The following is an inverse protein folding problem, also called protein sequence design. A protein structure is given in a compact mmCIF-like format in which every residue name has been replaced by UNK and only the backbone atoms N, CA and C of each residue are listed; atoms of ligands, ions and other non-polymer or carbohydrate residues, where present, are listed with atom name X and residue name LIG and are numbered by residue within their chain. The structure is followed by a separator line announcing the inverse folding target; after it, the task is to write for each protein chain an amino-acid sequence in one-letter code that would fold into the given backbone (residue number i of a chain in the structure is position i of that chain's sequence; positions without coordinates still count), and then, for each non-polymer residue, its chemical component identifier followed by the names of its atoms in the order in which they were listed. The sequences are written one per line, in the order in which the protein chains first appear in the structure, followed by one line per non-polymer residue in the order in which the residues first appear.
data_IF_968228992567
#
_entry.id   IF_968228992567
#
_cell.length_a   1.000
_cell.length_b   1.000
_cell.length_c   1.000
_cell.angle_alpha   90.00
_cell.angle_beta   90.00
_cell.angle_gamma   90.00
#
_symmetry.space_group_name_H-M   'P 1'
#
loop_
_entity.id
_entity.type
_entity.pdbx_description
1 polymer ?
#
# COMPACT_ATOMS: atom_id res chain seq x y z
N UNK A 1 -12.32 16.33 0.92
CA UNK A 1 -13.36 16.06 2.08
C UNK A 1 -13.10 15.86 3.15
N UNK A 2 -13.51 16.72 4.18
CA UNK A 2 -12.86 17.01 5.88
C UNK A 2 -13.18 15.93 6.70
N UNK A 3 -12.93 15.24 7.45
CA UNK A 3 -13.63 13.96 8.86
C UNK A 3 -14.70 15.08 9.39
N UNK A 4 -14.94 14.34 10.14
CA UNK A 4 -16.02 14.72 10.75
C UNK A 4 -15.50 14.89 12.55
N UNK A 5 -14.58 14.27 12.31
CA UNK A 5 -13.76 14.18 13.58
C UNK A 5 -12.52 14.94 13.84
N UNK A 6 -12.17 16.33 14.68
CA UNK A 6 -10.88 16.89 14.75
C UNK A 6 -9.66 15.84 14.63
N UNK A 7 -9.78 14.78 14.69
CA UNK A 7 -8.53 13.54 14.33
C UNK A 7 -9.12 12.44 14.55
N UNK A 8 -8.32 11.54 13.81
CA UNK A 8 -8.87 10.38 14.00
C UNK A 8 -7.67 9.13 14.46
N UNK A 9 -8.12 8.35 15.22
CA UNK A 9 -6.88 7.78 16.02
C UNK A 9 -7.28 6.20 15.34
N UNK A 10 -6.25 5.61 15.15
CA UNK A 10 -6.80 3.83 15.36
C UNK A 10 -5.82 3.12 15.70
N UNK A 11 -6.09 2.04 16.31
CA UNK A 11 -4.70 0.79 16.13
C UNK A 11 -5.07 -0.18 15.99
N UNK A 12 -4.14 -0.96 15.36
CA UNK A 12 -3.70 -2.12 14.87
C UNK A 12 -4.59 -3.04 15.08
N UNK A 13 -4.69 -3.45 16.30
CA UNK A 13 -5.46 -4.26 16.94
C UNK A 13 -7.04 -4.20 16.70
N UNK A 14 -7.18 -3.19 16.53
CA UNK A 14 -8.78 -3.12 16.22
C UNK A 14 -9.85 -3.09 14.95
N UNK A 15 -8.35 -3.10 13.67
CA UNK A 15 -8.65 -3.34 12.44
C UNK A 15 -8.64 -4.66 12.05
N UNK A 16 -9.37 -5.57 11.82
CA UNK A 16 -9.53 -6.95 11.32
C UNK A 16 -8.80 -6.47 10.34
N UNK A 17 -7.95 -7.85 10.08
CA UNK A 17 -7.42 -8.17 8.41
C UNK A 17 -8.40 -8.74 7.26
N UNK A 18 -8.03 -8.29 6.08
CA UNK A 18 -8.77 -9.22 4.52
C UNK A 18 -7.70 -9.60 4.04
N UNK A 19 -8.16 -10.75 3.24
CA UNK A 19 -7.36 -10.73 2.58
C UNK A 19 -7.17 -9.95 1.13
N UNK A 20 -6.29 -9.61 0.51
CA UNK A 20 -6.24 -8.63 -1.07
C UNK A 20 -5.19 -9.12 -1.58
N UNK A 21 -4.92 -8.85 -2.60
CA UNK A 21 -3.94 -9.22 -3.90
C UNK A 21 -2.47 -9.45 -3.39
N UNK A 22 -2.09 -8.35 -2.17
CA UNK A 22 -0.61 -7.69 -1.60
C UNK A 22 -0.70 -8.87 -0.52
N UNK A 23 -1.61 -9.78 -0.07
CA UNK A 23 -1.74 -10.37 1.35
C UNK A 23 -2.72 -9.90 2.16
N UNK A 24 -2.27 -9.73 3.47
CA UNK A 24 -3.65 -9.53 4.45
C UNK A 24 -3.25 -7.56 4.47
N UNK A 25 -4.37 -7.27 4.33
CA UNK A 25 -4.31 -5.94 4.77
C UNK A 25 -5.74 -5.41 5.41
N UNK A 26 -4.60 -4.08 6.56
CA UNK A 26 -5.41 -3.64 7.91
C UNK A 26 -5.43 -2.22 7.60
N UNK A 27 -6.72 -1.63 6.52
CA UNK A 27 -7.47 -0.31 6.41
C UNK A 27 -6.90 0.31 7.72
N UNK A 28 -5.91 1.27 7.98
CA UNK A 28 -6.39 1.82 9.08
C UNK A 28 -6.93 3.58 9.09
N UNK A 29 -6.54 4.21 8.36
CA UNK A 29 -7.07 5.12 7.29
C UNK A 29 -7.81 5.17 6.21
N UNK A 30 -9.28 4.58 6.23
CA UNK A 30 -9.75 4.46 4.74
C UNK A 30 -10.46 5.37 4.13
N UNK A 31 -11.25 5.32 2.87
CA UNK A 31 -11.48 6.19 2.18
C UNK A 31 -13.03 6.86 2.87
N UNK A 32 -13.83 5.97 3.79
CA UNK A 32 -14.83 6.38 4.26
C UNK A 32 -14.42 6.96 5.25
N UNK A 33 -13.51 7.78 6.08
CA UNK A 33 -12.55 8.73 6.65
C UNK A 33 -13.00 10.16 6.58
N UNK A 34 -12.78 9.83 4.96
CA UNK A 34 -12.51 11.27 4.57
C UNK A 34 -11.66 11.88 4.66
N UNK A 35 -10.48 11.70 4.75
CA UNK A 35 -9.04 12.23 4.94
C UNK A 35 -8.60 12.62 3.87
N UNK A 36 -7.21 13.21 3.75
CA UNK A 36 -6.56 13.02 2.32
C UNK A 36 -5.99 12.49 1.72
N UNK A 37 -5.79 12.00 2.32
CA UNK A 37 -5.47 10.10 1.80
C UNK A 37 -5.14 8.88 2.84
N UNK A 38 -4.74 7.74 2.43
CA UNK A 38 -5.17 6.45 3.46
C UNK A 38 -4.07 5.79 3.54
N UNK A 39 -4.17 5.20 4.87
CA UNK A 39 -2.85 4.41 5.62
C UNK A 39 -3.03 3.02 5.80
N UNK A 40 -2.25 2.43 5.16
CA UNK A 40 -3.06 0.68 5.18
C UNK A 40 -1.66 0.32 5.87
N UNK A 41 -2.02 -1.02 6.47
CA UNK A 41 -1.15 -1.90 7.09
C UNK A 41 -1.01 -3.18 6.67
N UNK A 42 0.16 -3.45 6.04
CA UNK A 42 0.27 -4.66 4.59
C UNK A 42 1.27 -5.66 5.19
N UNK A 43 0.76 -7.20 5.20
CA UNK A 43 1.94 -8.25 5.21
C UNK A 43 1.41 -8.88 4.01
N UNK A 44 3.02 -8.55 3.64
CA UNK A 44 2.97 -8.92 1.83
C UNK A 44 4.05 -10.67 1.78
N UNK A 45 3.58 -11.44 0.80
CA UNK A 45 4.29 -12.39 0.59
C UNK A 45 4.66 -12.36 -0.84
N UNK A 46 3.28 -12.05 -1.45
CA UNK A 46 3.46 -12.12 -2.97
C UNK A 46 2.41 -11.44 -3.68
N UNK A 47 2.84 -10.22 -3.63
CA UNK A 47 1.69 -9.13 -4.48
C UNK A 47 1.48 -9.35 -6.06
N UNK A 48 0.32 -9.22 -6.45
CA UNK A 48 0.60 -9.09 -7.75
C UNK A 48 1.23 -8.15 -8.71
N UNK A 49 1.36 -7.36 -9.97
CA UNK A 49 2.10 -6.52 -10.41
C UNK A 49 0.99 -5.33 -10.90
N UNK A 50 0.86 -4.35 -10.53
CA UNK A 50 -0.26 -3.44 -11.02
C UNK A 50 0.28 -1.86 -10.46
N UNK A 51 -0.34 -0.83 -10.46
CA UNK A 51 -0.32 0.27 -11.04
C UNK A 51 -1.46 1.09 -10.96
N UNK A 52 -1.42 2.10 -9.97
CA UNK A 52 -2.42 3.42 -10.06
C UNK A 52 -2.26 4.58 -10.74
N UNK A 53 -3.64 4.96 -11.53
CA UNK A 53 -3.70 6.17 -11.82
C UNK A 53 -3.90 7.51 -11.31
N UNK A 54 -4.14 7.49 -10.41
CA UNK A 54 -4.37 8.53 -9.27
C UNK A 54 -3.42 8.79 -8.31
N UNK A 55 -3.10 7.74 -8.03
CA UNK A 55 -2.69 7.75 -6.37
C UNK A 55 -1.36 7.46 -6.52
N UNK A 56 -0.52 8.16 -5.57
CA UNK A 56 0.78 8.05 -5.19
C UNK A 56 0.97 7.45 -3.71
N UNK A 57 2.44 6.48 -3.82
CA UNK A 57 2.01 5.62 -2.68
C UNK A 57 3.52 5.59 -2.36
N UNK A 58 3.91 5.88 -0.40
CA UNK A 58 5.39 5.72 0.49
C UNK A 58 4.71 3.90 0.83
N UNK A 59 5.83 3.38 0.58
CA UNK A 59 5.95 2.59 1.92
C UNK A 59 6.70 2.27 2.58
N UNK A 60 6.35 2.29 3.63
CA UNK A 60 7.64 1.83 4.46
C UNK A 60 8.00 0.55 5.29
N UNK A 61 9.06 0.27 4.96
CA UNK A 61 9.13 -1.35 5.92
C UNK A 61 9.23 -1.35 7.27
N UNK A 62 8.39 -1.93 7.90
CA UNK A 62 8.28 -2.05 9.44
C UNK A 62 9.24 -3.19 9.79
N UNK A 63 8.59 -4.41 9.21
CA UNK A 63 9.86 -5.45 9.23
C UNK A 63 9.97 -6.45 8.69
N UNK A 64 11.14 -7.39 8.57
CA UNK A 64 10.93 -8.08 7.45
C UNK A 64 11.88 -8.04 6.44
N UNK A 65 11.76 -8.98 5.02
CA UNK A 65 12.72 -8.91 4.08
C UNK A 65 12.12 -9.50 2.93
N UNK A 66 12.57 -8.38 1.75
CA UNK A 66 11.93 -8.77 0.11
C UNK A 66 12.58 -7.90 -0.61
N UNK A 67 11.86 -8.16 -1.86
CA UNK A 67 12.19 -6.93 -2.90
C UNK A 67 10.95 -6.53 -3.38
N UNK A 68 11.25 -5.41 -4.22
CA UNK A 68 10.20 -4.59 -5.23
C UNK A 68 10.67 -4.48 -6.37
N UNK A 69 9.88 -4.78 -7.27
CA UNK A 69 10.25 -4.28 -8.39
C UNK A 69 9.22 -2.63 -8.82
N UNK A 70 9.82 -1.64 -9.76
CA UNK A 70 9.25 -0.27 -9.65
C UNK A 70 9.53 -0.10 -11.33
N UNK A 71 8.63 -0.64 -12.68
CA UNK A 71 9.23 -0.45 -13.45
C UNK A 71 9.99 -2.10 -14.01
N UNK A 72 11.01 -0.72 -14.53
CA UNK A 72 12.28 -1.66 -15.08
C UNK A 72 13.06 -2.20 -13.91
N UNK A 73 13.09 -1.62 -12.46
CA UNK A 73 14.09 -1.31 -11.70
C UNK A 73 13.81 -2.53 -10.58
N UNK A 74 14.73 -3.22 -9.90
CA UNK A 74 14.38 -4.33 -9.12
C UNK A 74 15.08 -3.49 -7.66
N UNK A 75 14.43 -3.54 -6.61
CA UNK A 75 14.66 -3.10 -5.34
C UNK A 75 15.03 -3.89 -4.32
N UNK A 76 15.75 -3.67 -2.69
CA UNK A 76 15.69 -4.59 -2.04
C UNK A 76 15.43 -3.81 -0.43
N UNK A 77 14.26 -4.79 -0.23
CA UNK A 77 13.60 -3.86 1.30
C UNK A 77 14.07 -4.95 2.31
N UNK A 78 14.21 -4.03 3.50
CA UNK A 78 14.27 -4.57 4.86
C UNK A 78 13.80 -3.39 6.01
N UNK A 79 13.62 -3.75 6.56
CA UNK A 79 13.20 -2.51 7.79
C UNK A 79 13.90 -1.19 7.45
N UNK A 80 13.06 -0.03 7.68
CA UNK A 80 13.50 1.10 8.01
C UNK A 80 13.37 1.92 6.27
N UNK A 81 13.17 1.19 5.07
CA UNK A 81 13.22 1.44 3.81
C UNK A 81 12.09 1.64 3.51
N UNK A 82 12.24 3.23 3.17
CA UNK A 82 11.35 4.12 2.74
C UNK A 82 10.95 3.63 0.92
N UNK A 83 10.02 3.75 0.53
CA UNK A 83 10.07 3.83 -1.03
C UNK A 83 8.70 5.28 -1.49
N UNK A 84 9.22 5.80 -2.36
CA UNK A 84 7.88 6.39 -2.92
C UNK A 84 7.36 5.96 -4.16
N UNK A 85 6.24 5.47 -4.41
CA UNK A 85 5.83 4.95 -5.95
C UNK A 85 4.56 5.95 -6.76
N UNK A 86 5.53 6.83 -7.77
CA UNK A 86 4.47 7.52 -8.02
C UNK A 86 3.74 6.65 -8.76
N UNK A 87 2.59 7.67 -9.06
CA UNK A 87 1.34 7.24 -10.32
C UNK A 87 2.04 6.71 -11.43
N UNK A 88 1.29 5.70 -11.76
CA UNK A 88 1.88 5.02 -13.43
C UNK A 88 2.54 4.12 -13.01
N UNK A 89 3.39 4.17 -11.72
CA UNK A 89 4.59 3.03 -11.88
C UNK A 89 4.24 2.00 -11.65
N UNK A 90 4.39 1.10 -12.57
CA UNK A 90 4.10 -0.70 -12.27
C UNK A 90 4.77 -0.99 -11.55
N UNK A 91 4.15 -1.59 -10.12
CA UNK A 91 5.26 -2.47 -9.25
C UNK A 91 4.29 -3.70 -8.66
N UNK A 92 5.84 -4.05 -7.68
CA UNK A 92 5.42 -5.62 -7.00
C UNK A 92 6.31 -5.72 -6.46
N UNK A 93 5.91 -6.20 -4.69
CA UNK A 93 6.77 -6.60 -3.88
C UNK A 93 6.76 -8.00 -3.45
N UNK A 94 7.05 -8.76 -2.69
CA UNK A 94 7.12 -10.36 -2.52
C UNK A 94 8.41 -10.33 -1.41
N UNK A 95 7.96 -11.36 -1.03
CA UNK A 95 9.27 -11.99 0.49
C UNK A 95 7.89 -12.31 1.22
N UNK A 96 9.01 -11.84 2.87
CA UNK A 96 8.19 -11.78 4.06
C UNK A 96 8.02 -10.30 4.79
N UNK A 97 7.06 -9.37 4.17
CA UNK A 97 6.75 -8.65 4.66
C UNK A 97 6.01 -7.55 5.29
N UNK A 98 6.70 -6.60 6.51
CA UNK A 98 5.28 -5.94 7.09
C UNK A 98 5.92 -4.59 6.10
N UNK A 99 4.70 -3.83 5.95
CA UNK A 99 4.64 -2.88 5.88
C UNK A 99 3.50 -1.53 5.74
N UNK A 100 3.93 -0.49 6.10
CA UNK A 100 3.01 0.63 6.12
C UNK A 100 2.90 1.72 4.59
N UNK A 101 1.60 1.55 3.85
CA UNK A 101 1.61 2.16 2.80
C UNK A 101 0.62 3.37 3.18
N UNK A 102 0.94 4.52 2.47
CA UNK A 102 0.45 5.60 2.73
C UNK A 102 0.16 5.95 1.28
N UNK A 103 -1.25 6.28 0.95
CA UNK A 103 -1.58 6.36 -0.34
C UNK A 103 -2.50 7.98 -0.62
N UNK A 104 -1.96 8.95 -1.22
CA UNK A 104 -2.40 10.26 -1.67
C UNK A 104 -3.15 10.37 -3.12
N UNK A 105 -3.90 10.57 -3.34
CA UNK A 105 -4.98 11.15 -2.57
C UNK A 105 -5.82 10.05 -2.08
N UNK A 106 -7.06 9.70 -1.31
CA UNK A 106 -7.90 8.78 -0.77
C UNK A 106 -8.53 8.17 -1.98
N UNK A 107 -9.02 7.25 -1.55
CA UNK A 107 -9.67 6.31 -3.29
C UNK A 107 -9.08 5.14 -4.05
N UNK A 108 -7.79 4.85 -3.02
CA UNK A 108 -6.76 3.60 -4.05
C UNK A 108 -7.61 2.47 -4.55
N UNK A 109 -8.58 1.59 -3.56
CA UNK A 109 -9.17 0.64 -3.91
C UNK A 109 -9.66 0.62 -5.45
N UNK A 110 -10.11 1.64 -5.39
CA UNK A 110 -11.00 2.30 -6.79
C UNK A 110 -10.34 2.25 -8.33
N UNK A 111 -8.58 2.30 -7.82
CA UNK A 111 -7.51 3.04 -8.37
C UNK A 111 -6.38 1.57 -9.06
N UNK A 112 -6.84 0.63 -8.74
CA UNK A 112 -5.94 -0.49 -8.89
C UNK A 112 -6.08 -1.36 -10.51
N UNK A 113 -5.03 -0.98 -11.27
CA UNK A 113 -4.79 -1.84 -12.53
C UNK A 113 -3.95 -3.03 -12.32
N UNK A 114 -4.64 -4.46 -12.38
CA UNK A 114 -3.80 -5.71 -12.40
C UNK A 114 -2.72 -5.04 -13.86
N UNK A 115 -1.18 -5.92 -13.59
CA UNK A 115 -1.17 -6.18 -15.32
C UNK A 115 -0.99 -7.69 -15.73
N UNK A 116 -1.55 -7.69 -16.55
CA UNK A 116 -1.27 -9.02 -16.76
C UNK A 116 -0.43 -9.75 -17.06
N UNK A 117 -0.19 -11.13 -16.91
CA UNK A 117 1.40 -11.82 -17.57
C UNK A 117 1.10 -11.73 -19.20
N UNK A 118 2.03 -11.55 -19.72
CA UNK A 118 2.01 -11.94 -21.15
C UNK A 118 1.90 -10.48 -21.91
N UNK A 119 0.92 -9.35 -21.46
CA UNK A 119 0.58 -7.88 -21.37
C UNK A 119 1.74 -7.33 -22.39
#
# INVERSE_FOLDING_TARGET
MKPTQPYIRRELSEVPPWTERCGLIRPLIEEAHGAAGEVHHLEITDATLHYHERTDEFYYVLGGQGRMTLDDAEIELHEGVVVYVPRGTKHRAWGDLKVLVVCIPNGVLHDVHEVKPGA
#
